data_IF_045471079619
#
_entry.id   IF_045471079619
#
_cell.length_a   1.000
_cell.length_b   1.000
_cell.length_c   1.000
_cell.angle_alpha   90.00
_cell.angle_beta   90.00
_cell.angle_gamma   90.00
#
_symmetry.space_group_name_H-M   'P 1'
#
loop_
_entity.id
_entity.type
_entity.pdbx_description
1 polymer ?
#
# COMPACT_ATOMS: atom_id res chain seq x y z
N UNK A 1 10.18 -16.34 -18.40
CA UNK A 1 10.43 -15.30 -18.32
C UNK A 1 9.95 -14.36 -17.22
N UNK A 2 10.55 -13.24 -16.93
CA UNK A 2 10.28 -12.24 -15.45
C UNK A 2 8.58 -11.48 -15.76
N UNK A 3 8.02 -11.26 -14.94
CA UNK A 3 6.30 -10.84 -15.55
C UNK A 3 6.09 -9.88 -14.28
N UNK A 4 5.22 -8.81 -14.71
CA UNK A 4 4.93 -7.77 -13.25
C UNK A 4 3.47 -8.35 -12.81
N UNK A 5 3.62 -8.26 -11.91
CA UNK A 5 1.55 -8.63 -11.01
C UNK A 5 1.19 -7.37 -10.46
N UNK A 6 -0.05 -7.63 -10.62
CA UNK A 6 -1.05 -6.76 -10.50
C UNK A 6 -2.41 -7.10 -9.71
N UNK A 7 -2.51 -6.62 -8.61
CA UNK A 7 -4.16 -7.02 -8.04
C UNK A 7 -5.11 -6.56 -8.60
N UNK A 8 -6.15 -6.86 -8.50
CA UNK A 8 -7.60 -6.62 -8.81
C UNK A 8 -8.56 -5.17 -9.38
N UNK A 9 -7.41 -4.53 -8.57
CA UNK A 9 -7.24 -2.90 -8.61
C UNK A 9 -6.30 -2.49 -9.48
N UNK A 10 -5.58 -2.55 -9.79
CA UNK A 10 -4.23 -2.85 -10.88
C UNK A 10 -3.10 -2.45 -10.46
N UNK A 11 -3.25 -2.38 -8.83
CA UNK A 11 -1.76 -1.78 -8.24
C UNK A 11 -0.67 -2.75 -8.03
N UNK A 12 0.25 -2.16 -8.33
CA UNK A 12 1.66 -3.46 -8.22
C UNK A 12 1.86 -4.29 -7.16
N UNK A 13 2.56 -5.12 -7.36
CA UNK A 13 2.57 -6.47 -6.08
C UNK A 13 3.92 -7.19 -6.47
N UNK A 14 4.75 -6.99 -7.41
CA UNK A 14 6.13 -7.59 -7.07
C UNK A 14 6.38 -8.22 -8.70
N UNK A 15 7.37 -8.73 -8.64
CA UNK A 15 7.97 -9.83 -9.42
C UNK A 15 7.05 -11.24 -9.75
N UNK A 16 7.00 -11.68 -10.62
CA UNK A 16 6.93 -13.44 -10.94
C UNK A 16 6.99 -13.72 -12.25
N UNK A 17 7.27 -15.23 -12.08
CA UNK A 17 7.80 -16.32 -13.47
C UNK A 17 6.40 -16.16 -14.17
N UNK A 18 6.63 -16.40 -15.70
CA UNK A 18 5.63 -17.07 -16.22
C UNK A 18 6.85 -18.25 -16.96
N UNK A 19 5.99 -19.79 -17.15
CA UNK A 19 6.36 -20.61 -17.59
C UNK A 19 6.45 -20.76 -19.06
N UNK A 20 6.70 -21.15 -19.78
CA UNK A 20 7.28 -21.55 -21.50
C UNK A 20 5.98 -22.67 -21.35
N UNK A 21 5.44 -22.83 -22.00
CA UNK A 21 4.80 -23.79 -22.94
C UNK A 21 5.43 -24.94 -23.23
N UNK A 22 4.63 -26.47 -22.56
CA UNK A 22 5.14 -27.18 -23.06
C UNK A 22 4.97 -28.06 -24.55
N UNK A 23 3.67 -27.15 -24.84
CA UNK A 23 3.42 -27.95 -26.55
C UNK A 23 4.05 -26.78 -26.90
N UNK A 24 4.31 -25.66 -27.23
CA UNK A 24 4.37 -24.56 -27.94
C UNK A 24 5.51 -23.59 -27.60
N UNK A 25 6.93 -24.53 -27.88
CA UNK A 25 8.27 -23.50 -28.18
C UNK A 25 8.13 -21.93 -27.96
N UNK A 26 8.56 -21.31 -27.45
CA UNK A 26 8.48 -19.77 -27.48
C UNK A 26 7.08 -19.04 -26.75
N UNK A 27 6.02 -19.81 -26.69
CA UNK A 27 4.89 -19.24 -26.05
C UNK A 27 5.02 -19.03 -24.58
N UNK A 28 4.73 -18.64 -23.92
CA UNK A 28 4.35 -18.10 -22.70
C UNK A 28 3.22 -18.13 -22.01
N UNK A 29 2.93 -19.04 -20.56
CA UNK A 29 1.84 -18.49 -20.14
C UNK A 29 1.47 -17.55 -19.10
N UNK A 30 1.23 -16.70 -19.23
CA UNK A 30 0.74 -15.47 -18.41
C UNK A 30 -0.10 -16.28 -17.02
N UNK A 31 0.31 -15.75 -15.93
CA UNK A 31 -0.51 -15.73 -14.86
C UNK A 31 -1.56 -14.59 -14.84
N UNK A 32 -2.65 -15.31 -14.62
CA UNK A 32 -3.80 -13.86 -13.93
C UNK A 32 -3.07 -12.74 -13.82
N UNK A 33 -3.84 -11.57 -14.25
CA UNK A 33 -3.00 -10.29 -13.69
C UNK A 33 -1.12 -9.65 -13.80
N UNK A 34 -1.10 -10.40 -15.08
CA UNK A 34 0.63 -9.84 -15.11
C UNK A 34 0.42 -9.55 -16.22
N UNK A 35 1.82 -8.45 -16.42
CA UNK A 35 2.38 -8.07 -17.37
C UNK A 35 3.78 -7.94 -17.71
N UNK A 36 4.25 -7.76 -19.41
CA UNK A 36 5.33 -7.96 -19.47
C UNK A 36 6.10 -6.24 -19.44
N UNK A 37 5.32 -5.57 -19.22
CA UNK A 37 5.70 -4.27 -19.40
C UNK A 37 6.42 -3.94 -18.02
N UNK A 38 7.15 -3.51 -17.29
CA UNK A 38 8.19 -3.44 -16.36
C UNK A 38 7.48 -1.90 -15.34
N UNK A 39 6.96 -2.04 -14.29
CA UNK A 39 6.60 -0.57 -13.64
C UNK A 39 7.77 0.20 -13.87
N UNK A 40 7.63 2.16 -13.48
CA UNK A 40 8.66 2.80 -13.22
C UNK A 40 9.57 1.90 -12.29
N UNK A 41 11.24 2.07 -12.49
CA UNK A 41 12.08 1.25 -11.69
C UNK A 41 12.40 2.02 -10.06
N UNK A 42 11.44 3.61 -10.10
CA UNK A 42 11.46 4.25 -8.43
C UNK A 42 10.35 5.24 -8.91
N UNK A 43 9.44 4.99 -7.73
CA UNK A 43 8.47 6.40 -7.83
C UNK A 43 8.77 6.65 -5.95
N UNK A 44 8.20 7.99 -5.77
CA UNK A 44 7.65 8.63 -4.67
C UNK A 44 6.76 7.50 -3.32
N UNK A 45 7.01 8.06 -2.27
CA UNK A 45 6.50 6.98 -0.62
C UNK A 45 5.22 7.37 -1.16
N UNK A 46 4.97 8.47 -0.80
CA UNK A 46 2.96 8.63 -1.20
C UNK A 46 2.43 8.28 -2.57
N UNK A 47 3.09 7.53 -3.39
CA UNK A 47 2.53 7.38 -5.19
C UNK A 47 2.87 5.61 -4.97
N UNK A 48 1.50 5.08 -5.88
CA UNK A 48 2.43 3.13 -6.54
C UNK A 48 2.10 3.40 -7.74
N UNK A 49 2.39 1.92 -8.17
CA UNK A 49 2.13 2.35 -9.51
C UNK A 49 0.83 1.29 -9.89
N UNK A 50 0.32 1.89 -10.52
CA UNK A 50 -1.23 1.07 -10.98
C UNK A 50 -1.06 0.83 -12.61
N UNK A 51 -1.73 -0.39 -13.07
CA UNK A 51 -1.70 -1.17 -13.76
C UNK A 51 -3.57 -0.54 -15.19
N UNK A 52 -3.47 0.15 -15.73
CA UNK A 52 -4.69 0.78 -16.28
C UNK A 52 -5.04 -0.02 -17.66
N UNK A 53 -4.30 -1.26 -17.73
CA UNK A 53 -4.31 -2.13 -18.97
C UNK A 53 -3.40 -1.74 -19.77
N UNK A 54 -2.77 -0.58 -20.27
CA UNK A 54 -2.11 0.11 -21.50
C UNK A 54 -0.34 0.22 -20.89
N UNK A 55 -0.52 1.01 -19.78
CA UNK A 55 0.54 1.30 -19.23
C UNK A 55 0.73 1.59 -17.45
N UNK A 56 1.33 1.76 -16.91
CA UNK A 56 1.68 2.07 -15.54
C UNK A 56 1.74 3.23 -14.70
N UNK A 57 0.81 3.67 -14.45
CA UNK A 57 0.66 5.17 -13.75
C UNK A 57 0.54 4.99 -12.37
N UNK A 58 1.09 6.21 -11.79
CA UNK A 58 1.49 6.45 -10.28
C UNK A 58 0.08 7.21 -10.17
N UNK A 59 -0.26 6.25 -9.13
CA UNK A 59 -1.85 7.43 -7.80
C UNK A 59 -1.23 7.12 -6.69
N UNK A 60 -2.08 7.68 -5.82
CA UNK A 60 -1.73 8.07 -4.53
C UNK A 60 -1.42 6.62 -3.84
N UNK A 61 -0.82 6.57 -2.90
CA UNK A 61 -0.81 5.36 -2.13
C UNK A 61 -1.49 5.95 -0.91
N UNK A 62 -2.75 5.09 -0.45
CA UNK A 62 -3.77 5.16 0.84
C UNK A 62 -3.01 5.75 2.06
N UNK A 63 -3.30 6.47 2.33
CA UNK A 63 -2.35 6.89 3.14
C UNK A 63 -3.71 6.62 5.04
N UNK A 64 -2.88 5.99 5.99
CA UNK A 64 -3.67 5.53 7.24
C UNK A 64 -3.83 6.83 7.69
N UNK A 65 -5.13 7.30 8.25
CA UNK A 65 -5.30 8.38 8.51
C UNK A 65 -4.05 8.94 10.35
N UNK A 66 -3.07 9.54 9.94
CA UNK A 66 -2.13 9.99 11.22
C UNK A 66 -2.99 9.71 12.49
N UNK A 67 -2.58 8.91 13.45
CA UNK A 67 -2.76 8.60 14.53
C UNK A 67 -2.62 9.59 15.19
N UNK A 68 -3.88 9.98 16.28
CA UNK A 68 -4.30 11.48 17.28
C UNK A 68 -2.67 11.66 18.06
N UNK A 69 -2.40 12.77 18.13
CA UNK A 69 -0.77 13.28 19.26
C UNK A 69 -1.73 12.57 20.51
N UNK A 70 -0.70 11.95 21.41
CA UNK A 70 -1.31 11.17 22.38
C UNK A 70 -1.41 12.45 23.73
N UNK A 71 -1.03 13.31 23.34
CA UNK A 71 -0.82 14.51 24.23
C UNK A 71 -2.28 15.37 24.23
N UNK A 72 -2.52 15.96 23.28
CA UNK A 72 -3.99 16.26 22.40
C UNK A 72 -5.25 15.28 22.96
N UNK A 73 -4.79 13.73 23.16
CA UNK A 73 -5.58 13.08 23.37
C UNK A 73 -6.25 13.00 24.85
N UNK A 74 -4.34 12.97 25.25
CA UNK A 74 -4.99 12.85 26.82
C UNK A 74 -5.80 14.29 27.29
N UNK A 75 -5.23 15.47 27.02
CA UNK A 75 -5.60 16.65 27.13
C UNK A 75 -7.30 17.11 27.05
N UNK A 76 -7.56 16.48 25.98
CA UNK A 76 -8.98 16.62 25.46
C UNK A 76 -9.76 15.39 26.76
N UNK A 77 -9.45 14.21 26.78
CA UNK A 77 -10.24 13.47 27.76
C UNK A 77 -9.43 13.62 29.62
N UNK A 78 -8.57 14.36 29.85
CA UNK A 78 -9.20 15.13 31.16
C UNK A 78 -9.72 16.31 31.13
N UNK A 79 -9.81 16.96 30.22
CA UNK A 79 -10.67 18.17 30.17
C UNK A 79 -11.99 17.58 30.29
N UNK A 80 -12.88 16.92 29.88
CA UNK A 80 -13.82 16.01 29.75
C UNK A 80 -14.29 15.60 30.85
N UNK A 81 -13.01 14.66 32.05
CA UNK A 81 -13.33 13.92 32.85
C UNK A 81 -12.41 14.83 34.25
N UNK A 82 -13.06 16.26 34.64
CA UNK A 82 -12.53 17.20 35.50
C UNK A 82 -12.12 16.22 37.33
N UNK A 83 -13.07 15.35 37.23
CA UNK A 83 -12.68 14.61 38.08
C UNK A 83 -11.54 13.24 38.40
N UNK A 84 -11.17 12.80 36.99
CA UNK A 84 -9.68 12.13 36.48
C UNK A 84 -8.82 13.23 36.58
N UNK A 85 -8.77 14.23 36.32
CA UNK A 85 -7.98 15.10 36.60
C UNK A 85 -7.57 15.44 37.85
N UNK A 86 -7.80 15.48 38.96
CA UNK A 86 -8.05 15.97 40.28
C UNK A 86 -7.54 14.73 40.50
N UNK A 87 -7.51 13.69 40.75
CA UNK A 87 -6.58 12.43 40.94
C UNK A 87 -5.16 12.77 40.88
N UNK A 88 -4.91 13.74 39.46
CA UNK A 88 -3.33 13.29 39.20
C UNK A 88 -2.82 14.20 40.08
N UNK A 89 -3.71 15.02 40.60
CA UNK A 89 -2.77 16.51 41.74
C UNK A 89 -2.59 15.77 43.05
N UNK A 90 -3.55 15.30 43.34
CA UNK A 90 -3.64 14.20 45.00
C UNK A 90 -2.16 13.55 44.93
N UNK A 91 -1.74 12.80 43.90
CA UNK A 91 -0.66 12.28 44.15
C UNK A 91 0.67 12.81 43.97
N UNK A 92 0.95 13.79 44.34
CA UNK A 92 1.89 14.88 44.38
C UNK A 92 2.50 15.18 45.89
#
# INVERSE_FOLDING_TARGET
>A
MIVYQYSPAGLYQGETVADESPLEPGVWLMPARTTTVPPPAEWPEDRWPRWNGVAWALVNKPQAPAAPDPVAKLAAFLNENPDVAALLQQSA
#
